data_IF_148082520379
#
_entry.id   IF_148082520379
#
_cell.length_a   1.000
_cell.length_b   1.000
_cell.length_c   1.000
_cell.angle_alpha   90.00
_cell.angle_beta   90.00
_cell.angle_gamma   90.00
#
_symmetry.space_group_name_H-M   'P 1'
#
loop_
_entity.id
_entity.type
_entity.pdbx_description
1 polymer ?
#
# COMPACT_ATOMS: atom_id res chain seq x y z
N UNK A 1 -16.61 -11.43 3.35
CA UNK A 1 -15.72 -11.84 3.96
C UNK A 1 -14.74 -13.11 3.59
N UNK A 2 -13.42 -12.60 3.74
CA UNK A 2 -11.92 -13.83 2.63
C UNK A 2 -12.24 -14.91 3.44
N UNK A 3 -12.08 -15.86 2.65
CA UNK A 3 -11.53 -17.38 3.00
C UNK A 3 -10.33 -17.34 4.27
N UNK A 4 -9.65 -16.68 4.36
CA UNK A 4 -8.53 -16.80 5.54
C UNK A 4 -8.77 -16.28 6.70
N UNK A 5 -10.50 -15.30 7.20
CA UNK A 5 -11.33 -15.06 7.87
C UNK A 5 -11.78 -16.11 8.26
N UNK A 6 -12.32 -16.93 7.35
CA UNK A 6 -13.59 -18.03 7.80
C UNK A 6 -12.79 -19.11 8.19
N UNK A 7 -11.57 -19.17 7.61
CA UNK A 7 -10.60 -20.35 8.29
C UNK A 7 -10.43 -20.17 9.56
N UNK A 8 -9.55 -18.73 10.08
CA UNK A 8 -9.76 -18.47 11.24
C UNK A 8 -10.83 -18.50 12.07
N UNK A 9 -11.62 -18.19 11.74
CA UNK A 9 -13.15 -18.71 12.41
C UNK A 9 -14.03 -19.92 12.65
N UNK A 10 -13.16 -20.88 11.92
CA UNK A 10 -13.60 -21.99 11.81
C UNK A 10 -14.09 -23.12 12.87
N UNK A 11 -13.03 -22.60 14.23
CA UNK A 11 -13.31 -22.78 15.28
C UNK A 11 -14.16 -22.54 16.31
N UNK A 12 -14.54 -21.52 16.35
CA UNK A 12 -15.53 -20.60 17.12
C UNK A 12 -16.65 -20.39 16.16
N UNK A 13 -17.32 -20.98 15.39
CA UNK A 13 -18.21 -20.90 14.63
C UNK A 13 -19.56 -21.93 15.20
N UNK A 14 -19.11 -22.79 16.53
CA UNK A 14 -20.06 -23.24 17.66
C UNK A 14 -20.45 -22.66 18.78
N UNK A 15 -19.02 -21.43 18.89
CA UNK A 15 -19.40 -20.67 20.06
C UNK A 15 -19.88 -19.61 20.31
N UNK A 16 -20.62 -19.07 21.48
CA UNK A 16 -21.92 -18.18 21.72
C UNK A 16 -21.10 -16.84 21.22
N UNK A 17 -21.88 -15.64 20.28
CA UNK A 17 -21.00 -14.38 20.33
C UNK A 17 -20.29 -13.98 21.34
N UNK A 18 -20.53 -14.13 22.73
CA UNK A 18 -19.61 -13.25 23.71
C UNK A 18 -18.46 -14.56 23.25
N UNK A 19 -17.57 -15.42 23.42
CA UNK A 19 -17.06 -16.04 22.60
C UNK A 19 -16.13 -15.51 21.43
N UNK A 20 -16.89 -15.41 20.60
CA UNK A 20 -16.61 -15.20 19.10
C UNK A 20 -16.11 -13.51 19.46
N UNK A 21 -16.63 -13.18 19.93
CA UNK A 21 -15.75 -11.25 20.53
C UNK A 21 -14.73 -11.37 21.51
N UNK A 22 -14.58 -11.91 22.60
CA UNK A 22 -13.58 -12.24 23.30
C UNK A 22 -12.09 -12.90 22.51
N UNK A 23 -12.49 -13.70 21.46
CA UNK A 23 -11.35 -14.17 20.62
C UNK A 23 -10.78 -13.23 19.82
N UNK A 24 -11.93 -12.52 18.85
CA UNK A 24 -11.37 -11.15 17.98
C UNK A 24 -10.45 -10.45 18.86
N UNK A 25 -11.12 -9.69 19.84
CA UNK A 25 -10.55 -8.93 20.98
C UNK A 25 -9.22 -9.73 21.49
N UNK A 26 -8.74 -10.43 21.51
CA UNK A 26 -7.57 -11.20 22.14
C UNK A 26 -6.68 -11.19 20.98
N UNK A 27 -7.24 -11.92 19.75
CA UNK A 27 -6.18 -11.75 18.47
C UNK A 27 -5.88 -10.38 18.38
N UNK A 28 -6.75 -9.12 18.24
CA UNK A 28 -6.33 -8.32 17.54
C UNK A 28 -5.08 -7.58 18.92
N UNK A 29 -5.09 -7.74 19.87
CA UNK A 29 -4.42 -7.13 21.26
C UNK A 29 -3.41 -8.04 21.08
N UNK A 30 -3.18 -8.91 20.58
CA UNK A 30 -1.86 -9.72 20.08
C UNK A 30 -0.89 -9.42 19.35
N UNK A 31 -1.50 -9.52 18.29
CA UNK A 31 -1.19 -8.80 16.86
C UNK A 31 -1.06 -7.01 16.85
N UNK A 32 -1.63 -6.10 17.98
CA UNK A 32 -0.90 -5.33 18.44
C UNK A 32 0.24 -4.96 18.75
N UNK A 33 0.68 -5.87 20.09
CA UNK A 33 1.87 -6.42 20.87
C UNK A 33 2.52 -6.74 19.94
N UNK A 34 2.43 -7.84 19.27
CA UNK A 34 3.72 -8.48 17.94
C UNK A 34 4.44 -7.33 17.29
N UNK A 35 3.22 -6.31 17.16
CA UNK A 35 3.40 -5.16 16.26
C UNK A 35 4.46 -4.13 16.81
N UNK A 36 3.96 -4.18 17.95
CA UNK A 36 4.61 -2.61 18.70
C UNK A 36 6.54 -3.33 19.16
N UNK A 37 6.55 -4.81 19.37
CA UNK A 37 8.00 -5.17 19.25
C UNK A 37 8.88 -5.73 17.79
N UNK A 38 8.03 -5.64 16.89
CA UNK A 38 8.46 -5.50 15.70
C UNK A 38 9.13 -4.05 15.65
N UNK A 39 7.86 -3.05 15.62
CA UNK A 39 8.69 -1.61 15.76
C UNK A 39 9.68 -1.23 16.59
N UNK A 40 10.16 -1.45 17.37
CA UNK A 40 10.98 -1.40 18.58
C UNK A 40 12.65 -1.07 18.33
N UNK A 41 12.61 -2.54 16.98
CA UNK A 41 13.60 -2.88 16.56
C UNK A 41 13.63 -1.84 15.22
N UNK A 42 13.12 -1.20 14.83
CA UNK A 42 13.11 -0.32 13.41
C UNK A 42 13.95 0.89 13.63
N UNK A 43 14.84 1.01 12.45
CA UNK A 43 15.42 2.25 12.59
C UNK A 43 15.16 3.46 11.87
N UNK A 44 14.24 2.68 10.98
CA UNK A 44 13.39 4.35 10.32
C UNK A 44 12.18 4.40 10.80
N UNK A 45 11.33 5.85 9.91
CA UNK A 45 10.15 6.26 10.63
C UNK A 45 8.96 4.98 9.44
N UNK A 46 9.83 4.76 8.54
CA UNK A 46 8.76 3.71 7.53
C UNK A 46 9.01 2.45 7.94
N UNK A 47 7.53 1.48 7.50
CA UNK A 47 8.06 -0.12 8.24
C UNK A 47 8.87 -0.56 6.99
N UNK A 48 9.76 -1.27 7.71
CA UNK A 48 10.77 -1.76 6.60
C UNK A 48 10.22 -2.63 5.02
N UNK A 49 8.82 -3.40 5.05
CA UNK A 49 8.21 -3.39 4.07
C UNK A 49 7.96 -2.36 3.06
N UNK A 50 7.35 -1.30 3.77
CA UNK A 50 7.01 -0.32 3.00
C UNK A 50 8.03 0.59 2.79
N UNK A 51 8.93 0.64 2.85
CA UNK A 51 10.38 1.50 2.68
C UNK A 51 10.87 0.70 1.44
N UNK A 52 10.82 -0.63 1.53
CA UNK A 52 11.61 -1.52 0.45
C UNK A 52 10.71 -1.47 -0.76
N UNK A 53 9.11 -1.43 -0.73
CA UNK A 53 8.77 -1.21 -1.60
C UNK A 53 8.58 -0.27 -2.49
N UNK A 54 9.02 1.05 -1.55
CA UNK A 54 9.21 2.73 -1.99
C UNK A 54 10.58 2.67 -3.12
N UNK A 55 11.82 2.54 -2.06
CA UNK A 55 12.54 1.88 -3.22
C UNK A 55 12.46 1.06 -4.30
N UNK A 56 12.55 -0.10 -4.71
CA UNK A 56 11.86 -0.84 -5.82
C UNK A 56 11.02 -0.14 -6.79
N UNK A 57 10.01 1.20 -6.29
CA UNK A 57 9.19 1.54 -7.16
C UNK A 57 9.75 3.01 -7.84
N UNK A 58 10.55 3.36 -6.91
CA UNK A 58 11.45 4.65 -7.21
C UNK A 58 12.78 4.38 -8.04
N UNK A 59 13.44 2.93 -8.01
CA UNK A 59 14.10 2.33 -8.95
C UNK A 59 13.66 2.39 -10.65
N UNK A 60 12.59 1.62 -10.14
CA UNK A 60 12.02 1.70 -11.92
C UNK A 60 10.92 2.88 -12.04
N UNK A 61 11.17 3.43 -11.24
CA UNK A 61 10.32 5.22 -12.16
C UNK A 61 11.19 5.73 -12.78
N UNK A 62 12.78 5.88 -12.73
CA UNK A 62 14.24 6.22 -13.46
C UNK A 62 13.73 6.01 -14.94
N UNK A 63 13.53 4.56 -15.30
CA UNK A 63 13.24 4.12 -17.05
C UNK A 63 11.83 4.66 -17.61
N UNK A 64 10.99 5.39 -16.59
CA UNK A 64 9.83 5.75 -17.45
C UNK A 64 9.91 7.33 -17.79
N UNK A 65 9.34 7.67 -19.06
CA UNK A 65 8.91 8.94 -19.39
C UNK A 65 8.06 9.66 -19.18
N UNK A 66 8.01 10.77 -19.00
CA UNK A 66 6.65 11.74 -18.41
C UNK A 66 6.45 12.23 -19.26
N UNK A 67 4.64 12.75 -19.65
CA UNK A 67 4.38 13.93 -20.38
C UNK A 67 3.18 14.47 -19.15
N UNK A 68 3.79 15.52 -18.54
CA UNK A 68 2.52 16.54 -18.13
C UNK A 68 1.58 17.35 -18.94
N UNK A 69 0.29 17.11 -18.50
CA UNK A 69 -0.83 17.59 -18.59
C UNK A 69 -1.23 18.68 -17.77
N UNK A 70 -2.56 19.44 -17.97
CA UNK A 70 -2.13 20.17 -16.81
C UNK A 70 -3.04 19.65 -15.19
N UNK A 71 -2.99 20.62 -14.50
CA UNK A 71 -3.54 20.14 -13.29
C UNK A 71 -3.14 18.99 -12.57
N UNK A 72 -1.91 18.38 -12.05
CA UNK A 72 -1.03 17.21 -11.57
C UNK A 72 -1.69 15.93 -12.16
N UNK A 73 -2.15 15.94 -13.61
CA UNK A 73 -2.44 14.95 -14.39
C UNK A 73 -0.86 14.64 -14.87
N UNK A 74 -0.59 13.50 -15.63
CA UNK A 74 0.59 13.00 -16.06
C UNK A 74 0.17 11.68 -16.94
N UNK A 75 0.73 11.66 -17.95
CA UNK A 75 0.78 10.20 -18.68
C UNK A 75 2.28 9.69 -18.71
N UNK A 76 2.58 8.72 -18.20
CA UNK A 76 3.76 7.57 -18.03
C UNK A 76 4.15 6.87 -19.16
N UNK A 77 4.92 7.05 -20.17
CA UNK A 77 5.29 6.13 -21.06
C UNK A 77 6.51 4.91 -20.71
N UNK A 78 5.91 3.59 -20.41
CA UNK A 78 6.71 3.12 -20.32
C UNK A 78 6.91 1.50 -21.20
N UNK A 79 7.52 0.46 -20.89
CA UNK A 79 7.50 -0.80 -22.13
C UNK A 79 6.14 -1.10 -21.92
N UNK A 80 5.21 -1.21 -21.31
CA UNK A 80 4.29 -1.31 -21.34
C UNK A 80 3.39 -0.91 -21.55
N UNK A 81 3.64 0.37 -22.33
CA UNK A 81 2.66 0.91 -22.48
C UNK A 81 2.21 2.29 -21.97
N UNK A 82 1.43 3.41 -21.93
CA UNK A 82 1.28 4.41 -21.15
C UNK A 82 0.06 4.34 -20.57
N UNK A 83 0.65 5.32 -18.72
CA UNK A 83 -0.36 5.00 -18.01
C UNK A 83 -0.62 6.52 -17.31
N UNK A 84 -1.97 6.72 -17.32
CA UNK A 84 -2.50 8.04 -16.56
C UNK A 84 -2.43 8.00 -15.18
N UNK A 85 -2.03 8.86 -14.68
CA UNK A 85 -1.83 9.73 -12.82
C UNK A 85 -2.19 10.85 -13.12
N UNK A 86 -2.98 10.89 -12.22
CA UNK A 86 -3.94 12.04 -11.32
C UNK A 86 -3.53 12.19 -10.40
N UNK A 87 -2.79 13.10 -9.80
CA UNK A 87 -2.12 13.17 -8.39
C UNK A 87 -3.42 13.59 -7.26
N UNK A 88 -4.13 14.57 -8.07
CA UNK A 88 -5.19 15.26 -6.80
C UNK A 88 -6.57 14.19 -6.72
N UNK A 89 -6.32 13.26 -7.58
CA UNK A 89 -7.53 11.93 -7.25
C UNK A 89 -7.06 11.19 -6.85
N UNK A 90 -5.60 10.67 -6.31
CA UNK A 90 -5.02 9.75 -5.73
C UNK A 90 -5.23 8.25 -7.02
N UNK A 91 -5.33 8.51 -8.04
CA UNK A 91 -5.71 7.69 -9.11
C UNK A 91 -4.29 7.70 -10.41
N UNK A 92 -4.11 6.08 -10.38
CA UNK A 92 -3.13 5.82 -11.29
C UNK A 92 -3.47 4.82 -12.28
N UNK A 93 -3.69 4.25 -13.21
CA UNK A 93 -4.34 3.55 -14.17
C UNK A 93 -3.97 1.64 -14.27
N UNK A 94 -2.88 2.08 -13.62
CA UNK A 94 -2.30 0.38 -12.77
C UNK A 94 -3.12 -0.01 -11.75
N UNK A 95 -3.74 0.66 -11.09
CA UNK A 95 -4.78 0.39 -9.85
C UNK A 95 -3.92 0.21 -8.79
N UNK A 96 -2.57 0.11 -8.67
CA UNK A 96 -2.02 -0.16 -7.38
C UNK A 96 -1.64 0.72 -6.37
N UNK A 97 -2.09 1.46 -6.68
CA UNK A 97 -1.85 3.17 -5.77
C UNK A 97 -3.07 3.17 -4.50
N UNK A 98 -4.44 2.88 -5.46
CA UNK A 98 -5.62 2.67 -5.04
C UNK A 98 -5.42 1.68 -3.78
N UNK A 99 -4.92 0.74 -4.61
CA UNK A 99 -5.34 -0.78 -3.64
C UNK A 99 -4.10 -0.67 -2.59
N UNK A 100 -3.22 -0.12 -2.82
CA UNK A 100 -1.79 -0.53 -1.47
C UNK A 100 -1.79 0.59 -0.67
N UNK A 101 -2.46 1.75 -1.30
CA UNK A 101 -1.98 3.26 -0.52
C UNK A 101 -0.75 3.60 -0.74
N UNK A 102 0.67 2.88 -1.81
CA UNK A 102 2.08 3.56 -1.78
C UNK A 102 1.74 3.40 -3.22
N UNK A 103 2.66 4.97 -3.23
CA UNK A 103 2.43 5.04 -5.41
C UNK A 103 3.59 4.12 -5.63
N UNK A 104 2.87 4.18 -6.97
CA UNK A 104 3.86 2.58 -7.55
C UNK A 104 4.77 3.78 -8.64
N UNK A 105 5.59 2.57 -9.33
CA UNK A 105 6.67 3.86 -10.33
C UNK A 105 5.98 4.81 -11.15
N UNK A 106 4.58 4.87 -11.68
CA UNK A 106 4.13 5.68 -12.31
C UNK A 106 3.98 6.50 -11.62
N UNK A 107 3.58 6.84 -10.37
CA UNK A 107 2.96 7.92 -9.51
C UNK A 107 4.27 8.17 -8.82
N UNK A 108 5.28 7.57 -8.37
CA UNK A 108 6.54 8.14 -8.06
C UNK A 108 7.48 9.15 -9.24
N UNK A 109 7.21 9.26 -10.06
CA UNK A 109 7.51 10.17 -11.45
C UNK A 109 7.10 11.17 -11.35
N UNK A 110 5.31 11.44 -11.25
CA UNK A 110 4.59 12.21 -11.03
C UNK A 110 5.27 13.14 -9.85
N UNK A 111 5.05 12.61 -8.72
CA UNK A 111 5.24 13.35 -7.34
C UNK A 111 6.49 13.70 -7.29
N UNK A 112 7.58 12.99 -7.81
CA UNK A 112 9.07 14.04 -8.13
C UNK A 112 9.31 15.07 -8.84
N UNK A 113 8.42 15.06 -10.22
CA UNK A 113 8.20 16.05 -10.94
C UNK A 113 7.39 17.30 -10.30
N UNK A 114 6.52 16.88 -9.50
CA UNK A 114 5.58 17.88 -9.25
C UNK A 114 6.39 18.72 -8.01
N UNK A 115 7.18 18.05 -6.68
CA UNK A 115 8.07 18.34 -5.68
C UNK A 115 8.91 19.08 -6.46
N UNK A 116 9.82 18.23 -7.29
CA UNK A 116 10.97 18.87 -8.19
C UNK A 116 10.97 20.35 -8.30
N UNK A 117 9.56 20.83 -8.66
CA UNK A 117 9.86 22.15 -9.37
C UNK A 117 9.58 23.27 -8.10
#
# INVERSE_FOLDING_TARGET
MTEAFNSMLSTYKAASYLDLLEFIRRMVMRKFNEKREECSGWSSVLPPRVHAKILKHSKKSRTLTLIAAWNMEYELLGASGGYAVKLREYNCQCGSWQVSGIPCCHVMVAISHYCGR
#
